data_IF_068052932262
#
_entry.id   IF_068052932262
#
_cell.length_a   1.000
_cell.length_b   1.000
_cell.length_c   1.000
_cell.angle_alpha   90.00
_cell.angle_beta   90.00
_cell.angle_gamma   90.00
#
_symmetry.space_group_name_H-M   'P 1'
#
loop_
_entity.id
_entity.type
_entity.pdbx_description
1 polymer ?
#
# COMPACT_ATOMS: atom_id res chain seq x y z
N UNK A 1 9.82 24.11 -6.11
CA UNK A 1 9.22 22.88 -5.01
C UNK A 1 11.18 22.78 -4.32
N UNK A 2 10.17 22.16 -3.03
CA UNK A 2 11.18 21.94 -2.62
C UNK A 2 12.17 20.15 -2.40
N UNK A 3 13.28 19.75 -3.06
CA UNK A 3 13.90 18.87 -3.11
C UNK A 3 13.22 17.72 -2.12
N UNK A 4 12.88 17.55 -1.23
CA UNK A 4 12.31 16.73 -0.18
C UNK A 4 10.91 16.85 -0.60
N UNK A 5 10.21 17.72 -0.94
CA UNK A 5 8.28 17.32 -1.30
C UNK A 5 8.76 16.70 -2.68
N UNK A 6 9.63 16.93 -3.42
CA UNK A 6 9.84 15.97 -4.30
C UNK A 6 9.93 14.56 -4.04
N UNK A 7 11.04 14.24 -3.47
CA UNK A 7 11.46 13.19 -2.95
C UNK A 7 10.36 12.26 -2.32
N UNK A 8 9.57 12.99 -1.45
CA UNK A 8 8.36 11.95 -0.69
C UNK A 8 6.92 12.27 -1.29
N UNK A 9 7.36 12.81 -2.66
CA UNK A 9 6.32 12.43 -3.72
C UNK A 9 6.45 11.72 -4.08
N UNK A 10 7.71 11.22 -4.82
CA UNK A 10 8.23 9.59 -5.59
C UNK A 10 8.10 8.46 -5.24
N UNK A 11 7.76 8.52 -3.58
CA UNK A 11 7.57 7.48 -2.53
C UNK A 11 6.22 7.33 -2.84
N UNK A 12 5.37 8.25 -2.66
CA UNK A 12 4.04 7.83 -3.06
C UNK A 12 3.34 7.67 -4.21
N UNK A 13 4.01 8.20 -5.01
CA UNK A 13 3.72 7.72 -6.41
C UNK A 13 3.96 6.00 -7.27
N UNK A 14 5.27 6.10 -6.06
CA UNK A 14 5.78 4.48 -6.57
C UNK A 14 4.63 3.56 -6.06
N UNK A 15 4.28 3.67 -4.54
CA UNK A 15 2.90 3.19 -3.97
C UNK A 15 1.74 2.97 -4.62
N UNK A 16 1.08 3.94 -5.25
CA UNK A 16 0.62 4.50 -5.99
C UNK A 16 0.29 3.45 -7.52
N UNK A 17 1.35 3.50 -8.15
CA UNK A 17 1.44 2.54 -8.95
C UNK A 17 1.78 1.34 -8.96
N UNK A 18 2.29 0.64 -7.94
CA UNK A 18 2.49 -0.63 -7.00
C UNK A 18 0.81 -1.29 -7.10
N UNK A 19 0.03 -0.04 -6.22
CA UNK A 19 -1.41 -0.41 -5.66
C UNK A 19 -1.97 -0.99 -7.31
N UNK A 20 -2.04 -0.29 -8.46
CA UNK A 20 -2.64 -0.25 -8.88
C UNK A 20 -2.23 -1.48 -10.01
N UNK A 21 -1.28 -2.00 -10.28
CA UNK A 21 -0.41 -3.20 -10.44
C UNK A 21 -0.99 -4.27 -10.08
N UNK A 22 -1.52 -3.80 -8.72
CA UNK A 22 -1.91 -5.15 -7.99
C UNK A 22 -3.45 -5.32 -7.72
N UNK A 23 -4.21 -4.58 -7.97
CA UNK A 23 -5.76 -4.42 -8.70
C UNK A 23 -6.16 -4.03 -7.12
N UNK A 24 -5.39 -2.86 -6.84
CA UNK A 24 -5.69 -2.27 -5.59
C UNK A 24 -6.20 -0.78 -5.18
N UNK A 25 -7.27 -0.38 -4.83
CA UNK A 25 -7.76 1.13 -4.98
C UNK A 25 -6.59 1.65 -3.69
N UNK A 26 -5.63 2.77 -4.33
CA UNK A 26 -4.66 3.47 -3.88
C UNK A 26 -4.98 3.92 -2.70
N UNK A 27 -6.21 5.20 -3.07
CA UNK A 27 -6.57 5.56 -1.55
C UNK A 27 -7.29 4.40 -0.12
N UNK A 28 -7.84 3.62 -0.61
CA UNK A 28 -8.46 2.82 0.61
C UNK A 28 -7.02 2.44 1.56
N UNK A 29 -6.23 1.79 0.46
CA UNK A 29 -4.71 1.50 0.63
C UNK A 29 -3.93 2.32 1.69
N UNK A 30 -3.21 3.38 0.89
CA UNK A 30 -2.85 4.14 2.04
C UNK A 30 -3.41 5.12 3.17
N UNK A 31 -4.93 5.63 3.06
CA UNK A 31 -5.54 5.74 4.11
C UNK A 31 -5.47 4.01 5.79
N UNK A 32 -5.86 2.96 5.25
CA UNK A 32 -5.27 1.94 6.27
C UNK A 32 -4.18 1.90 6.38
N UNK A 33 -3.25 1.72 5.97
CA UNK A 33 -1.93 1.69 6.13
C UNK A 33 -1.58 2.70 6.99
N UNK A 34 -1.63 3.74 6.41
CA UNK A 34 -1.12 5.36 7.53
C UNK A 34 -1.89 5.07 8.70
N UNK A 35 -3.62 4.47 9.22
CA UNK A 35 -3.91 4.62 9.71
C UNK A 35 -3.33 2.79 10.98
N UNK A 36 -3.17 2.01 10.23
CA UNK A 36 -2.54 0.84 11.18
C UNK A 36 -1.16 1.45 11.01
N UNK A 37 -0.35 2.22 11.02
CA UNK A 37 0.80 2.59 11.24
C UNK A 37 1.11 3.77 12.70
N UNK A 38 0.21 4.66 12.25
CA UNK A 38 -0.48 5.72 13.36
C UNK A 38 -0.78 4.81 15.13
N UNK A 39 -1.81 3.94 14.58
CA UNK A 39 -2.47 2.78 15.65
C UNK A 39 -1.24 2.26 16.10
N UNK A 40 0.12 2.12 16.11
CA UNK A 40 1.19 1.33 16.31
C UNK A 40 1.61 -0.16 15.74
N UNK A 41 1.17 -0.42 14.71
CA UNK A 41 1.57 -1.51 14.09
C UNK A 41 2.95 -2.18 14.10
N UNK A 42 3.22 -3.29 14.11
CA UNK A 42 4.37 -3.70 14.53
C UNK A 42 5.51 -3.78 13.12
N UNK A 43 6.72 -3.01 13.21
CA UNK A 43 7.42 -3.15 11.92
C UNK A 43 7.81 -4.56 11.67
N UNK A 44 7.98 -5.33 12.54
CA UNK A 44 8.13 -7.08 12.77
C UNK A 44 6.76 -7.61 11.22
N UNK A 45 5.56 -6.88 11.60
CA UNK A 45 4.67 -7.24 10.62
C UNK A 45 4.16 -6.56 9.30
N UNK A 46 5.31 -5.94 8.83
CA UNK A 46 5.21 -5.11 7.82
C UNK A 46 4.86 -5.30 6.12
N UNK A 47 4.65 -6.69 6.07
CA UNK A 47 4.28 -7.36 4.95
C UNK A 47 3.13 -7.20 4.88
N UNK A 48 1.83 -6.93 6.14
CA UNK A 48 0.79 -6.64 6.10
C UNK A 48 0.10 -5.65 5.58
N UNK A 49 1.17 -4.61 5.64
CA UNK A 49 0.78 -3.37 5.19
C UNK A 49 1.25 -3.25 3.63
N UNK A 50 1.96 -4.18 2.48
CA UNK A 50 2.14 -4.07 1.97
C UNK A 50 0.87 -4.24 0.46
N UNK A 51 1.05 -3.93 -0.17
CA UNK A 51 -0.55 -3.09 -1.48
C UNK A 51 -0.83 -5.02 -1.53
N UNK A 52 -0.16 -5.92 -1.92
CA UNK A 52 -0.75 -7.49 -2.53
C UNK A 52 -1.33 -7.95 -1.17
N UNK A 53 -1.23 -7.65 0.20
CA UNK A 53 -1.84 -7.80 1.18
C UNK A 53 -4.00 -7.89 1.06
N UNK A 54 -3.46 -6.30 0.30
CA UNK A 54 -4.95 -6.30 -0.15
C UNK A 54 -5.68 -6.14 -1.59
N UNK A 55 -5.00 -6.97 -2.33
CA UNK A 55 -5.61 -7.64 -3.16
C UNK A 55 -6.40 -8.68 -3.06
N UNK A 56 -7.77 -8.47 -3.54
CA UNK A 56 -8.73 -9.83 -3.24
C UNK A 56 -8.25 -10.74 -3.83
N UNK A 57 -8.07 -12.02 -3.09
CA UNK A 57 -7.61 -13.32 -3.15
C UNK A 57 -8.73 -13.76 -4.18
N UNK A 58 -8.84 -13.53 -5.99
CA UNK A 58 -9.39 -14.08 -6.66
C UNK A 58 -9.02 -15.68 -6.30
N UNK A 59 -9.32 -16.54 -5.72
CA UNK A 59 -9.09 -18.21 -5.93
C UNK A 59 -9.85 -18.59 -6.71
N UNK A 60 -9.48 -18.47 -8.11
CA UNK A 60 -10.22 -19.44 -8.68
C UNK A 60 -9.82 -21.28 -8.21
N UNK A 61 -10.96 -21.23 -7.40
CA UNK A 61 -11.24 -22.84 -6.83
C UNK A 61 -11.28 -23.61 -8.43
N UNK A 62 -9.85 -24.53 -8.39
CA UNK A 62 -9.56 -25.66 -9.21
C UNK A 62 -10.19 -26.65 -9.54
N UNK A 63 -11.22 -26.65 -10.13
CA UNK A 63 -12.62 -28.03 -9.48
C UNK A 63 -11.62 -29.18 -10.08
#
# INVERSE_FOLDING_TARGET
>A
GSDGGAEHWAIIASLVETCKLNDVDPLTYLTDAFTRIVTGHLNNDIDQLLPWAYCRQNLKAVA
#
